data_IF_132037088151
#
_entry.id   IF_132037088151
#
_cell.length_a   1.000
_cell.length_b   1.000
_cell.length_c   1.000
_cell.angle_alpha   90.00
_cell.angle_beta   90.00
_cell.angle_gamma   90.00
#
_symmetry.space_group_name_H-M   'P 1'
#
loop_
_entity.id
_entity.type
_entity.pdbx_description
1 polymer ?
#
# COMPACT_ATOMS: atom_id res chain seq x y z
N UNK A 1 -9.96 -23.60 -8.26
CA UNK A 1 -8.75 -23.20 -9.24
C UNK A 1 -7.70 -24.16 -9.06
N UNK A 2 -7.26 -24.47 -10.55
CA UNK A 2 -6.11 -24.86 -10.48
C UNK A 2 -4.41 -24.35 -10.04
N UNK A 3 -4.19 -24.51 -8.87
CA UNK A 3 -3.05 -23.71 -8.52
C UNK A 3 -1.66 -24.22 -9.50
N UNK A 4 -1.84 -23.35 -10.15
CA UNK A 4 -0.73 -23.87 -11.42
C UNK A 4 -0.27 -22.52 -11.61
N UNK A 5 1.02 -22.53 -11.69
CA UNK A 5 1.91 -20.81 -11.47
C UNK A 5 1.75 -20.38 -12.97
N UNK A 6 1.31 -18.91 -13.13
CA UNK A 6 1.03 -18.68 -14.63
C UNK A 6 2.31 -18.36 -15.72
N UNK A 7 3.48 -18.26 -14.78
CA UNK A 7 4.30 -17.97 -15.53
C UNK A 7 4.55 -19.45 -16.34
N UNK A 8 4.02 -20.32 -16.38
CA UNK A 8 4.46 -21.90 -16.74
C UNK A 8 3.83 -21.36 -18.42
N UNK A 9 2.44 -20.39 -18.29
CA UNK A 9 1.78 -20.62 -19.40
C UNK A 9 2.99 -19.39 -20.54
N UNK A 10 3.74 -18.73 -20.17
CA UNK A 10 4.18 -17.72 -21.10
C UNK A 10 5.16 -18.77 -21.80
N UNK A 11 5.43 -18.04 -22.92
CA UNK A 11 6.33 -18.16 -24.35
C UNK A 11 7.84 -17.96 -23.47
N UNK A 12 8.61 -19.11 -23.90
CA UNK A 12 10.17 -18.77 -23.17
C UNK A 12 10.79 -17.30 -24.23
N UNK A 13 10.52 -17.50 -25.08
CA UNK A 13 11.15 -16.16 -25.68
C UNK A 13 10.99 -14.48 -25.26
N UNK A 14 9.25 -15.11 -24.83
CA UNK A 14 8.47 -13.58 -24.59
C UNK A 14 8.67 -13.49 -22.98
N UNK A 15 9.67 -14.35 -22.17
CA UNK A 15 9.69 -14.50 -20.71
C UNK A 15 10.53 -12.74 -20.27
N UNK A 16 11.47 -12.58 -21.21
CA UNK A 16 12.74 -11.77 -20.91
C UNK A 16 11.81 -10.06 -20.87
N UNK A 17 10.85 -10.28 -21.45
CA UNK A 17 9.76 -8.73 -21.35
C UNK A 17 8.85 -8.84 -20.74
N UNK A 18 8.09 -10.20 -20.17
CA UNK A 18 7.38 -10.12 -19.08
C UNK A 18 7.83 -10.14 -17.78
N UNK A 19 9.50 -10.17 -17.96
CA UNK A 19 10.26 -9.86 -16.69
C UNK A 19 10.23 -8.72 -16.13
N UNK A 20 10.19 -7.26 -17.43
CA UNK A 20 10.32 -5.95 -17.46
C UNK A 20 9.31 -5.66 -16.93
N UNK A 21 7.87 -6.13 -17.55
CA UNK A 21 6.74 -5.75 -16.82
C UNK A 21 6.47 -6.06 -15.54
N UNK A 22 6.80 -6.91 -14.96
CA UNK A 22 6.63 -7.38 -13.42
C UNK A 22 7.86 -6.38 -12.75
N UNK A 23 8.88 -6.32 -13.23
CA UNK A 23 9.74 -5.18 -12.46
C UNK A 23 8.48 -3.68 -12.28
N UNK A 24 8.25 -3.52 -13.72
CA UNK A 24 7.38 -2.07 -13.36
C UNK A 24 6.07 -1.96 -12.80
N UNK A 25 5.46 -3.16 -12.46
CA UNK A 25 4.26 -3.24 -11.63
C UNK A 25 4.79 -3.86 -10.59
N UNK A 26 5.49 -3.94 -9.96
CA UNK A 26 6.57 -4.15 -8.36
C UNK A 26 6.91 -2.84 -8.17
N UNK A 27 7.02 -2.33 -9.12
CA UNK A 27 7.83 -0.66 -8.93
C UNK A 27 6.59 0.26 -8.63
N UNK A 28 5.42 0.21 -9.81
CA UNK A 28 4.48 1.07 -9.75
C UNK A 28 2.68 0.83 -9.16
N UNK A 29 2.78 -0.41 -8.79
CA UNK A 29 1.39 -0.73 -8.84
C UNK A 29 0.90 -1.05 -9.80
N UNK A 30 1.57 -0.30 -10.91
CA UNK A 30 0.58 -0.91 -12.27
C UNK A 30 1.73 -1.03 -13.60
N UNK A 31 0.86 -1.65 -14.45
CA UNK A 31 1.94 -1.44 -15.86
C UNK A 31 0.87 -0.72 -16.80
N UNK A 32 1.12 0.07 -18.08
CA UNK A 32 0.49 -0.10 -18.98
C UNK A 32 0.20 -1.01 -19.82
N UNK A 33 -0.79 -0.79 -20.75
CA UNK A 33 -1.02 -1.86 -22.00
C UNK A 33 -0.26 -2.99 -22.13
N UNK A 34 0.13 -3.89 -22.34
CA UNK A 34 1.48 -4.26 -22.40
C UNK A 34 1.68 -4.67 -24.42
N UNK A 35 2.43 -4.81 -24.75
CA UNK A 35 2.69 -5.26 -26.65
C UNK A 35 1.75 -6.40 -26.34
N UNK A 36 1.68 -7.13 -27.42
CA UNK A 36 1.18 -8.50 -27.79
C UNK A 36 2.02 -9.19 -27.66
N UNK A 37 1.90 -10.97 -26.44
CA UNK A 37 2.82 -11.46 -26.40
C UNK A 37 2.20 -12.53 -26.18
N UNK A 38 2.93 -13.49 -26.22
CA UNK A 38 1.76 -15.36 -26.34
C UNK A 38 1.87 -15.84 -25.13
N UNK A 39 0.43 -16.28 -24.85
CA UNK A 39 0.30 -17.54 -23.64
C UNK A 39 -0.39 -18.80 -24.10
N UNK A 40 0.12 -19.73 -23.81
CA UNK A 40 -0.31 -21.11 -23.83
C UNK A 40 -1.95 -21.33 -23.16
N UNK A 41 -2.21 -21.99 -24.38
CA UNK A 41 -4.22 -22.45 -24.41
C UNK A 41 -3.92 -23.74 -24.24
N UNK A 42 -5.20 -24.29 -23.63
CA UNK A 42 -5.48 -25.96 -23.16
C UNK A 42 -5.19 -26.80 -24.06
N UNK A 43 -5.62 -26.26 -25.29
CA UNK A 43 -5.36 -26.83 -26.72
C UNK A 43 -3.60 -27.28 -26.96
N UNK A 44 -2.87 -26.55 -25.91
CA UNK A 44 -1.28 -26.44 -26.84
C UNK A 44 -0.89 -25.57 -27.44
N UNK A 45 -1.50 -24.36 -28.18
CA UNK A 45 -1.23 -23.75 -29.05
C UNK A 45 -1.10 -22.54 -28.20
N UNK A 46 -0.72 -21.44 -28.99
CA UNK A 46 -0.40 -20.13 -28.28
C UNK A 46 -1.05 -18.73 -28.36
N UNK A 47 -1.74 -18.53 -27.89
CA UNK A 47 -2.53 -17.40 -28.50
C UNK A 47 -1.69 -15.90 -27.77
N UNK A 48 -2.02 -15.15 -28.76
CA UNK A 48 -1.03 -13.73 -28.75
C UNK A 48 -2.29 -12.64 -27.69
N UNK A 49 -1.83 -12.23 -26.40
CA UNK A 49 -2.80 -11.29 -25.83
C UNK A 49 -1.87 -10.08 -25.31
N UNK A 50 -2.93 -8.69 -25.24
CA UNK A 50 -2.53 -7.59 -24.57
C UNK A 50 -3.39 -7.33 -23.30
N UNK A 51 -2.20 -6.98 -22.37
CA UNK A 51 -3.04 -7.27 -20.72
C UNK A 51 -2.40 -5.86 -19.79
N UNK A 52 -3.67 -5.28 -19.61
CA UNK A 52 -3.97 -4.14 -18.82
C UNK A 52 -3.32 -4.59 -17.36
N UNK A 53 -2.09 -4.32 -16.92
CA UNK A 53 -1.61 -5.09 -15.37
C UNK A 53 -1.91 -3.95 -14.27
N UNK A 54 -2.45 -4.47 -12.84
CA UNK A 54 -2.44 -3.81 -11.75
C UNK A 54 -2.12 -4.85 -11.03
N UNK A 55 -1.87 -4.35 -9.70
CA UNK A 55 -1.85 -4.58 -8.65
C UNK A 55 -1.84 -4.08 -6.93
N UNK A 56 -1.85 -5.02 -5.55
CA UNK A 56 -2.28 -4.70 -4.55
C UNK A 56 -1.37 -5.26 -3.38
N UNK A 57 -0.33 -4.01 -3.05
CA UNK A 57 0.63 -3.92 -2.13
C UNK A 57 -0.19 -3.39 -0.91
N UNK A 58 0.26 -4.63 0.18
CA UNK A 58 -0.63 -4.61 1.28
C UNK A 58 0.16 -2.84 1.75
N UNK A 59 -0.36 -2.20 3.10
CA UNK A 59 0.08 -1.04 2.73
C UNK A 59 0.99 -1.04 4.20
N UNK A 60 0.36 -2.31 5.12
CA UNK A 60 1.28 -2.62 6.56
C UNK A 60 3.02 -3.16 5.83
N UNK A 61 2.17 -4.78 5.11
CA UNK A 61 3.69 -4.98 5.63
C UNK A 61 4.59 -4.98 3.81
N UNK A 62 4.26 -3.96 2.98
CA UNK A 62 4.78 -3.48 1.91
C UNK A 62 5.20 -4.66 1.04
N UNK A 63 4.51 -5.72 0.98
CA UNK A 63 4.57 -6.90 0.17
C UNK A 63 3.19 -6.96 -0.95
N UNK A 64 4.02 -7.10 -2.35
CA UNK A 64 2.90 -7.46 -3.00
C UNK A 64 1.95 -8.58 -2.83
N UNK A 65 0.53 -8.30 -2.94
CA UNK A 65 -0.45 -9.75 -2.48
C UNK A 65 -1.03 -10.26 -3.44
N UNK A 66 -0.73 -9.41 -4.42
CA UNK A 66 -2.02 -9.66 -5.81
C UNK A 66 -1.18 -9.65 -6.93
N UNK A 67 -1.68 -9.61 -8.10
CA UNK A 67 -1.58 -9.04 -9.89
C UNK A 67 -2.17 -9.58 -10.27
N UNK A 68 -3.43 -8.40 -10.56
CA UNK A 68 -5.08 -8.83 -12.26
C UNK A 68 -3.94 -8.16 -13.26
N UNK A 69 -4.28 -9.38 -14.28
CA UNK A 69 -3.92 -9.00 -15.71
C UNK A 69 -5.19 -9.17 -16.03
N UNK A 70 -5.91 -8.07 -16.87
CA UNK A 70 -6.94 -7.75 -17.57
C UNK A 70 -6.84 -8.04 -19.23
N UNK A 71 -6.76 -9.78 -19.63
CA UNK A 71 -6.15 -10.07 -20.91
C UNK A 71 -7.01 -9.65 -22.25
N UNK A 72 -6.59 -9.12 -23.42
CA UNK A 72 -7.66 -8.70 -24.74
C UNK A 72 -6.81 -9.50 -25.74
N UNK A 73 -7.50 -10.54 -26.17
CA UNK A 73 -7.16 -11.38 -26.92
C UNK A 73 -6.60 -10.84 -28.08
N UNK A 74 -5.88 -10.87 -29.04
CA UNK A 74 -5.51 -9.90 -30.27
C UNK A 74 -5.62 -11.20 -31.48
N UNK A 75 -5.07 -12.21 -31.29
CA UNK A 75 -4.86 -13.33 -32.43
C UNK A 75 -4.97 -14.28 -31.44
N UNK A 76 -6.11 -15.24 -32.11
CA UNK A 76 -6.83 -16.88 -31.97
C UNK A 76 -5.59 -17.63 -31.86
N UNK A 77 -5.48 -19.50 -31.07
CA UNK A 77 -4.72 -20.08 -31.73
C UNK A 77 -5.06 -20.77 -33.22
N UNK A 78 -4.13 -21.75 -33.56
CA UNK A 78 -3.61 -22.12 -35.01
C UNK A 78 -5.60 -22.99 -34.98
N UNK A 79 -5.33 -24.18 -33.90
CA UNK A 79 -6.72 -24.84 -33.62
C UNK A 79 -7.71 -24.04 -32.97
N UNK A 80 -9.00 -23.92 -33.61
CA UNK A 80 -10.16 -23.36 -33.25
C UNK A 80 -10.93 -24.05 -31.91
N UNK A 81 -10.48 -25.41 -31.76
CA UNK A 81 -10.88 -26.06 -30.62
C UNK A 81 -9.91 -25.72 -29.20
N UNK A 82 -10.37 -24.89 -28.48
CA UNK A 82 -9.07 -24.81 -27.55
C UNK A 82 -9.99 -25.72 -25.97
N UNK A 83 -11.00 -26.51 -26.37
CA UNK A 83 -11.13 -27.25 -25.15
C UNK A 83 -10.64 -28.54 -25.53
N UNK A 84 -9.84 -28.80 -26.39
CA UNK A 84 -9.14 -30.02 -26.65
C UNK A 84 -7.89 -30.45 -25.87
N UNK A 85 -7.76 -31.61 -25.39
CA UNK A 85 -7.10 -32.18 -24.71
C UNK A 85 -5.79 -32.40 -25.55
N UNK A 86 -4.80 -31.72 -24.86
CA UNK A 86 -3.17 -32.02 -25.54
C UNK A 86 -2.11 -32.35 -24.50
N UNK A 87 -1.33 -33.88 -24.49
CA UNK A 87 0.18 -33.79 -23.93
C UNK A 87 0.62 -32.61 -23.67
N UNK A 88 0.68 -31.49 -23.02
CA UNK A 88 1.59 -30.47 -23.07
C UNK A 88 3.27 -30.41 -22.98
N UNK A 89 3.33 -31.61 -22.20
CA UNK A 89 5.13 -32.46 -22.09
C UNK A 89 5.54 -32.32 -23.49
N UNK A 90 4.68 -32.62 -24.51
CA UNK A 90 5.18 -33.14 -25.83
C UNK A 90 5.32 -31.88 -26.80
N UNK A 91 4.55 -30.82 -26.35
CA UNK A 91 4.61 -29.69 -27.50
C UNK A 91 5.57 -28.63 -26.88
N UNK A 92 6.60 -28.62 -25.61
CA UNK A 92 7.25 -27.95 -25.19
C UNK A 92 8.56 -28.59 -25.79
N UNK A 93 8.50 -29.00 -26.51
CA UNK A 93 9.91 -29.77 -27.34
C UNK A 93 11.23 -28.29 -27.20
N UNK A 94 11.31 -27.54 -26.43
CA UNK A 94 12.45 -26.38 -26.16
C UNK A 94 13.61 -27.38 -26.48
N UNK A 95 14.67 -26.39 -26.88
CA UNK A 95 15.90 -26.89 -26.96
C UNK A 95 16.67 -26.69 -25.13
N UNK A 96 17.17 -27.55 -24.79
CA UNK A 96 17.40 -27.34 -23.59
C UNK A 96 17.92 -26.36 -22.74
N UNK A 97 18.68 -25.78 -23.27
CA UNK A 97 19.13 -23.80 -23.00
C UNK A 97 18.26 -23.39 -22.64
N UNK A 98 16.90 -23.26 -23.87
CA UNK A 98 15.79 -22.65 -23.41
C UNK A 98 15.17 -22.98 -22.74
N UNK A 99 14.97 -23.92 -22.11
CA UNK A 99 14.17 -24.21 -20.76
C UNK A 99 14.91 -23.50 -19.62
N UNK A 100 16.43 -23.75 -19.39
CA UNK A 100 17.11 -23.58 -19.03
C UNK A 100 16.94 -21.74 -18.46
N UNK A 101 16.83 -20.94 -19.32
CA UNK A 101 17.01 -19.85 -19.24
C UNK A 101 15.79 -19.30 -19.32
N UNK A 102 14.64 -20.13 -19.69
CA UNK A 102 13.31 -19.54 -19.14
C UNK A 102 13.12 -19.80 -17.83
N UNK A 103 13.68 -20.98 -17.18
CA UNK A 103 13.22 -20.97 -15.52
C UNK A 103 14.25 -19.82 -14.82
N UNK A 104 15.30 -19.88 -15.38
CA UNK A 104 15.91 -18.63 -14.69
C UNK A 104 15.32 -17.60 -14.45
N UNK A 105 14.55 -17.13 -15.76
CA UNK A 105 13.72 -15.62 -15.74
C UNK A 105 12.61 -16.49 -15.01
N UNK A 106 11.58 -17.07 -15.02
CA UNK A 106 10.82 -17.16 -14.16
C UNK A 106 10.76 -17.29 -12.58
N UNK A 107 12.30 -17.80 -12.00
CA UNK A 107 12.61 -17.73 -10.89
C UNK A 107 13.27 -15.93 -10.48
N UNK A 108 13.24 -15.56 -10.87
CA UNK A 108 13.93 -13.94 -11.00
C UNK A 108 12.55 -13.30 -11.13
N UNK A 109 11.51 -13.27 -11.65
CA UNK A 109 10.07 -12.57 -11.84
C UNK A 109 9.41 -12.94 -10.23
N UNK A 110 9.68 -14.22 -9.72
CA UNK A 110 9.15 -15.04 -8.70
C UNK A 110 9.97 -14.36 -7.24
N UNK A 111 11.37 -13.73 -7.53
CA UNK A 111 12.12 -13.19 -6.88
C UNK A 111 11.88 -11.41 -6.52
N UNK A 112 11.44 -11.21 -7.98
CA UNK A 112 11.06 -9.51 -8.50
C UNK A 112 9.94 -9.34 -7.27
N UNK A 113 8.74 -9.97 -7.44
CA UNK A 113 7.18 -9.88 -6.46
C UNK A 113 7.26 -10.40 -5.39
N UNK A 114 8.31 -11.11 -4.70
CA UNK A 114 8.52 -11.29 -3.26
C UNK A 114 9.47 -10.10 -2.54
N UNK A 115 9.89 -8.93 -3.36
CA UNK A 115 10.72 -7.97 -2.51
C UNK A 115 9.64 -6.65 -2.28
N UNK A 116 10.65 -6.33 -0.70
CA UNK A 116 9.51 -5.66 -0.43
C UNK A 116 9.57 -4.05 -0.93
N UNK A 117 8.79 -3.60 -1.22
CA UNK A 117 8.62 -2.41 -2.46
C UNK A 117 8.72 -1.44 -0.67
N UNK A 118 10.48 -0.67 -1.31
CA UNK A 118 10.65 0.64 -0.13
C UNK A 118 10.27 1.99 -0.73
N UNK A 119 9.65 2.08 -1.49
CA UNK A 119 9.33 3.44 -2.31
C UNK A 119 8.01 4.06 -1.88
N UNK A 120 7.00 3.63 -1.61
CA UNK A 120 5.51 4.56 -1.34
C UNK A 120 5.55 5.19 0.45
N UNK A 121 6.81 5.24 0.94
CA UNK A 121 7.33 5.51 1.91
C UNK A 121 7.29 7.16 1.54
N UNK A 122 7.82 7.84 0.53
CA UNK A 122 7.75 9.35 0.22
C UNK A 122 6.73 9.68 -0.53
N UNK A 123 5.81 9.22 -0.94
CA UNK A 123 4.86 10.11 -1.79
C UNK A 123 3.21 9.58 -0.55
N UNK A 124 3.77 8.90 0.53
CA UNK A 124 2.61 8.90 1.50
C UNK A 124 3.07 9.58 2.82
N UNK A 125 4.19 10.09 3.09
CA UNK A 125 4.80 11.29 3.58
C UNK A 125 4.12 12.59 3.37
N UNK A 126 4.43 12.58 1.81
CA UNK A 126 3.84 14.29 1.36
C UNK A 126 2.64 14.31 1.44
N UNK A 127 1.77 12.73 1.23
CA UNK A 127 0.59 13.25 1.44
C UNK A 127 -0.41 13.31 2.53
N UNK A 128 0.52 12.76 3.79
CA UNK A 128 0.21 12.75 5.03
C UNK A 128 0.49 14.15 5.59
N UNK A 129 1.88 14.94 5.07
CA UNK A 129 1.82 16.05 5.26
C UNK A 129 0.82 17.26 4.71
N UNK A 130 0.29 16.95 3.42
CA UNK A 130 -0.72 17.74 2.84
C UNK A 130 -1.61 17.85 3.40
N UNK A 131 -2.11 16.51 3.48
CA UNK A 131 -3.48 16.35 4.59
C UNK A 131 -3.36 17.10 6.10
N UNK A 132 -2.43 16.59 6.85
CA UNK A 132 -2.34 17.50 8.05
C UNK A 132 -2.33 18.68 8.20
N UNK A 133 -1.60 19.39 7.31
CA UNK A 133 -2.04 20.60 6.93
C UNK A 133 -3.17 21.41 6.41
N UNK A 134 -3.74 20.44 5.50
CA UNK A 134 -5.46 20.86 5.18
C UNK A 134 -6.35 21.04 6.13
N UNK A 135 -6.31 19.75 7.03
CA UNK A 135 -6.91 19.58 8.14
C UNK A 135 -6.90 20.59 9.20
N UNK A 136 -5.66 20.95 9.48
CA UNK A 136 -5.27 22.08 10.44
C UNK A 136 -5.81 23.55 9.83
N UNK A 137 -5.67 23.97 8.91
CA UNK A 137 -6.39 24.97 7.86
C UNK A 137 -8.02 24.96 8.12
N UNK A 138 -8.84 24.10 7.85
CA UNK A 138 -10.01 23.41 8.96
C UNK A 138 -10.43 23.35 9.92
N UNK A 139 -9.71 23.33 10.94
CA UNK A 139 -9.86 23.45 11.81
C UNK A 139 -9.69 25.05 12.66
N UNK A 140 -8.58 25.43 12.18
CA UNK A 140 -8.45 27.37 12.30
C UNK A 140 -9.79 27.79 11.53
N UNK A 141 -9.89 27.82 10.70
CA UNK A 141 -11.23 28.14 10.22
C UNK A 141 -12.31 27.88 10.96
N UNK A 142 -12.70 27.14 11.64
CA UNK A 142 -13.56 26.64 12.42
C UNK A 142 -13.69 27.28 13.63
N UNK A 143 -12.18 27.54 14.36
CA UNK A 143 -12.14 28.10 15.42
C UNK A 143 -12.25 30.09 15.09
N UNK A 144 -12.26 29.99 14.13
CA UNK A 144 -12.26 31.72 13.51
C UNK A 144 -14.04 31.93 13.46
N UNK A 145 -14.72 30.55 12.68
CA UNK A 145 -15.86 31.26 12.80
C UNK A 145 -16.97 31.37 13.66
N UNK A 146 -15.62 30.74 14.96
CA UNK A 146 -16.83 30.49 16.45
C UNK A 146 -16.38 32.04 17.00
N UNK A 147 -15.49 32.58 16.13
CA UNK A 147 -15.42 34.30 17.25
C UNK A 147 -16.62 35.35 17.31
N UNK A 148 -17.96 34.81 16.73
CA UNK A 148 -18.85 35.46 17.09
C UNK A 148 -19.71 35.36 17.70
N UNK A 149 -19.59 35.65 19.36
CA UNK A 149 -20.35 36.11 20.10
C UNK A 149 -20.00 35.73 21.32
N UNK A 150 -19.22 36.61 21.96
CA UNK A 150 -19.33 36.94 23.38
C UNK A 150 -20.13 38.30 23.78
N UNK A 151 -20.90 38.04 24.62
CA UNK A 151 -22.11 38.51 24.63
C UNK A 151 -21.77 39.49 25.73
N UNK A 152 -20.29 39.75 26.10
CA UNK A 152 -19.94 40.42 27.32
C UNK A 152 -19.21 41.59 27.23
N UNK A 153 -19.19 42.79 26.03
CA UNK A 153 -18.90 43.94 25.86
C UNK A 153 -19.73 44.71 25.29
N UNK A 154 -20.91 45.62 25.98
CA UNK A 154 -21.04 46.94 25.67
C UNK A 154 -21.84 47.54 27.25
N UNK A 155 -21.27 48.98 27.24
CA UNK A 155 -22.04 49.79 28.21
C UNK A 155 -22.26 50.58 29.41
N UNK A 156 -21.79 51.19 29.92
CA UNK A 156 -22.10 51.62 31.35
C UNK A 156 -23.60 52.35 31.14
N UNK A 157 -24.08 52.33 32.88
CA UNK A 157 -25.50 52.58 32.89
C UNK A 157 -25.91 52.23 33.98
N UNK A 158 -25.67 52.04 35.25
CA UNK A 158 -26.31 52.16 36.84
C UNK A 158 -27.42 51.53 36.86
N UNK A 159 -27.61 50.19 37.68
CA UNK A 159 -27.99 49.53 38.78
C UNK A 159 -27.05 48.48 40.08
N UNK A 160 -27.07 49.18 41.09
CA UNK A 160 -26.69 48.45 42.20
C UNK A 160 -26.86 47.32 42.48
N UNK A 161 -25.88 46.10 42.73
CA UNK A 161 -25.94 45.99 44.27
C UNK A 161 -25.15 44.45 44.01
N UNK A 162 -24.05 44.27 44.84
CA UNK A 162 -22.84 43.14 45.67
C UNK A 162 -22.88 42.11 44.44
N UNK A 163 -21.36 41.93 43.95
CA UNK A 163 -20.51 41.42 44.27
C UNK A 163 -19.20 41.51 43.86
N UNK A 164 -18.32 41.77 44.33
CA UNK A 164 -16.90 42.09 44.15
C UNK A 164 -16.16 41.11 43.70
N UNK A 165 -14.70 41.53 43.20
CA UNK A 165 -14.13 40.67 41.90
C UNK A 165 -13.09 39.82 42.78
N UNK A 166 -12.36 38.57 41.83
CA UNK A 166 -10.58 38.54 42.05
C UNK A 166 -10.46 37.78 40.58
N UNK A 167 -9.89 38.61 39.98
CA UNK A 167 -9.01 37.68 39.26
C UNK A 167 -7.75 37.62 39.22
N UNK A 168 -7.35 36.01 38.73
CA UNK A 168 -5.53 36.03 39.09
C UNK A 168 -5.38 35.07 38.00
N UNK A 169 -4.31 36.05 37.52
CA UNK A 169 -3.43 35.08 36.27
C UNK A 169 -2.61 33.90 36.39
N UNK A 170 -3.34 32.87 36.31
CA UNK A 170 -2.42 32.07 36.45
C UNK A 170 -1.18 31.76 35.50
N UNK A 171 -0.16 32.32 35.26
CA UNK A 171 1.26 32.17 34.66
C UNK A 171 2.06 30.90 35.34
N UNK A 172 2.65 30.29 34.12
CA UNK A 172 2.85 28.65 33.95
C UNK A 172 3.76 28.34 35.40
N UNK A 173 3.83 27.00 36.13
CA UNK A 173 4.47 26.34 36.62
C UNK A 173 4.33 24.60 36.86
N UNK A 174 5.61 24.31 36.14
CA UNK A 174 5.66 22.95 36.02
C UNK A 174 6.03 22.33 38.00
N UNK A 175 5.02 21.55 38.01
CA UNK A 175 5.79 20.95 39.29
C UNK A 175 6.54 19.07 39.06
N UNK A 176 7.50 19.16 38.36
CA UNK A 176 8.41 18.03 38.96
C UNK A 176 8.73 18.23 40.44
N UNK A 177 7.94 17.86 41.58
CA UNK A 177 8.20 18.19 42.96
C UNK A 177 9.41 16.31 43.06
N UNK A 178 10.37 16.21 43.73
CA UNK A 178 11.09 15.22 44.26
C UNK A 178 11.00 16.02 45.77
N UNK A 179 10.08 14.51 46.55
CA UNK A 179 10.04 14.80 47.99
C UNK A 179 10.68 13.40 48.22
N UNK A 180 12.05 13.32 48.90
CA UNK A 180 12.37 12.64 50.21
C UNK A 180 11.71 13.18 51.04
N UNK A 181 11.10 12.48 52.17
CA UNK A 181 11.39 12.26 53.55
C UNK A 181 10.68 11.88 54.25
N UNK A 182 11.03 10.87 55.17
CA UNK A 182 10.46 10.79 56.80
C UNK A 182 9.18 10.02 57.20
N UNK A 183 9.42 8.56 57.72
CA UNK A 183 9.03 7.91 58.27
C UNK A 183 7.62 7.68 58.93
N UNK A 184 7.16 6.46 58.96
CA UNK A 184 6.39 5.47 59.84
C UNK A 184 6.40 4.10 60.29
N UNK A 185 7.13 3.77 60.62
CA UNK A 185 7.27 2.33 61.45
C UNK A 185 6.05 1.39 61.45
N UNK A 186 6.02 0.19 61.40
CA UNK A 186 5.36 -0.83 62.23
C UNK A 186 6.48 -2.19 62.14
N UNK A 187 7.22 -2.87 63.35
CA UNK A 187 7.56 -3.95 63.11
C UNK A 187 7.15 -5.11 63.45
N UNK A 188 7.48 -6.60 63.33
CA UNK A 188 7.48 -7.29 64.45
C UNK A 188 8.46 -9.02 63.97
N UNK A 189 9.57 -9.29 64.51
CA UNK A 189 10.30 -10.30 64.72
C UNK A 189 9.81 -11.34 65.05
N UNK A 190 11.29 -11.99 64.50
CA UNK A 190 11.94 -13.74 65.11
C UNK A 190 11.03 -14.31 64.57
N UNK A 191 11.92 -15.74 63.98
CA UNK A 191 13.15 -16.10 64.56
C UNK A 191 13.81 -17.32 63.08
#
# INVERSE_FOLDING_TARGET
VNDRCALHLYHPEDMAYLREIYEIIVKEGSAPRSRPYRMLAQNGDYIRLETEWSSFINPWSRKLEFVIGKHHVVEGPLNPDVFKTTDLEKIISLSDDDKINAQLLRENIVRIMNEVLTKPSEVAKQQMSKRCQDLTTFMEKLMEEQKFDDPFKTGTGDRNSYYERDSVMLGGISPHRDYNDSDSSTGTPLR
#
